data_IF_430331042812
#
_entry.id   IF_430331042812
#
_cell.length_a   1.000
_cell.length_b   1.000
_cell.length_c   1.000
_cell.angle_alpha   90.00
_cell.angle_beta   90.00
_cell.angle_gamma   90.00
#
_symmetry.space_group_name_H-M   'P 1'
#
loop_
_entity.id
_entity.type
_entity.pdbx_description
1 polymer ?
#
# COMPACT_ATOMS: atom_id res chain seq x y z
N UNK A 1 12.42 -17.14 6.98
CA UNK A 1 11.27 -16.30 7.74
C UNK A 1 9.98 -16.48 7.88
N UNK A 2 9.26 -16.36 8.74
CA UNK A 2 7.53 -16.44 8.38
C UNK A 2 6.46 -16.15 7.98
N UNK A 3 5.86 -17.14 7.30
CA UNK A 3 4.99 -16.68 5.85
C UNK A 3 4.40 -15.66 6.33
N UNK A 4 3.95 -15.06 7.10
CA UNK A 4 3.07 -13.39 7.28
C UNK A 4 3.90 -13.06 6.70
N UNK A 5 5.51 -12.55 6.88
CA UNK A 5 6.19 -11.46 6.91
C UNK A 5 6.94 -11.21 5.32
N UNK A 6 7.12 -13.02 4.59
CA UNK A 6 6.96 -12.90 3.04
C UNK A 6 5.66 -12.18 2.23
N UNK A 7 4.97 -12.69 2.66
CA UNK A 7 3.80 -12.04 1.95
C UNK A 7 3.70 -10.81 2.13
N UNK A 8 3.72 -9.97 3.34
CA UNK A 8 4.01 -8.37 3.62
C UNK A 8 4.75 -8.11 2.78
N UNK A 9 6.07 -8.22 2.53
CA UNK A 9 6.78 -7.95 1.70
C UNK A 9 6.82 -7.93 0.76
N UNK A 10 6.03 -9.21 0.18
CA UNK A 10 6.10 -9.45 -1.25
C UNK A 10 5.02 -8.19 -1.67
N UNK A 11 3.36 -8.27 -1.03
CA UNK A 11 2.75 -7.03 -1.13
C UNK A 11 2.95 -5.47 -1.14
N UNK A 12 3.78 -5.36 -0.71
CA UNK A 12 4.39 -3.77 -0.21
C UNK A 12 5.42 -3.29 -1.33
N UNK A 13 6.36 -4.50 -1.65
CA UNK A 13 6.97 -4.19 -2.92
C UNK A 13 5.84 -4.56 -4.38
N UNK A 14 5.16 -5.06 -4.54
CA UNK A 14 3.98 -4.94 -5.85
C UNK A 14 3.39 -3.87 -5.70
N UNK A 15 3.08 -3.43 -4.61
CA UNK A 15 2.17 -1.61 -3.91
C UNK A 15 3.17 -0.78 -4.67
N UNK A 16 4.30 -0.54 -4.02
CA UNK A 16 5.31 0.52 -4.19
C UNK A 16 6.13 0.69 -5.55
N UNK A 17 5.95 -0.74 -6.50
CA UNK A 17 6.06 -0.40 -7.68
C UNK A 17 5.03 -0.28 -8.57
N UNK A 18 3.78 -0.87 -8.60
CA UNK A 18 2.79 -0.29 -9.26
C UNK A 18 1.92 0.93 -8.72
N UNK A 19 2.05 1.11 -7.35
CA UNK A 19 1.10 3.01 -7.61
C UNK A 19 1.97 4.04 -7.93
N UNK A 20 2.61 4.40 -7.91
CA UNK A 20 2.97 5.87 -8.84
C UNK A 20 3.17 5.04 -10.69
N UNK A 21 3.47 3.81 -11.41
CA UNK A 21 2.77 3.71 -12.58
C UNK A 21 1.57 4.25 -12.37
N UNK A 22 0.25 3.36 -11.24
CA UNK A 22 -0.87 3.58 -11.88
C UNK A 22 -1.43 5.26 -11.38
N UNK A 23 -0.52 6.33 -10.93
CA UNK A 23 -1.03 7.53 -10.51
C UNK A 23 0.09 8.57 -11.80
N UNK A 24 1.13 8.08 -12.03
CA UNK A 24 1.81 9.04 -12.79
C UNK A 24 2.01 8.77 -14.19
N UNK A 25 1.79 7.90 -14.94
CA UNK A 25 1.81 7.03 -16.30
C UNK A 25 0.39 7.26 -16.45
N UNK A 26 -0.47 8.58 -16.53
CA UNK A 26 -1.76 8.53 -17.51
C UNK A 26 -2.08 8.31 -18.64
N UNK A 27 -0.43 8.90 -19.08
CA UNK A 27 -1.07 8.19 -21.22
C UNK A 27 -0.86 6.83 -21.23
N UNK A 28 -1.00 5.90 -20.57
CA UNK A 28 -1.03 4.23 -20.51
C UNK A 28 -2.21 3.82 -21.20
N UNK A 29 -3.36 5.07 -21.50
CA UNK A 29 -4.78 4.82 -21.80
C UNK A 29 -5.73 4.22 -20.91
N UNK A 30 -6.91 3.92 -21.06
CA UNK A 30 -7.83 3.71 -20.06
C UNK A 30 -7.89 2.24 -19.79
N UNK A 31 -7.10 1.58 -20.94
CA UNK A 31 -6.87 0.16 -20.57
C UNK A 31 -5.60 0.12 -19.27
N UNK A 32 -4.42 0.03 -19.91
CA UNK A 32 -3.44 -0.10 -18.72
C UNK A 32 -3.61 0.62 -17.50
N UNK A 33 -4.42 2.18 -17.31
CA UNK A 33 -4.74 2.70 -16.31
C UNK A 33 -5.61 1.47 -15.38
N UNK A 34 -6.60 1.10 -15.87
CA UNK A 34 -7.12 0.11 -15.47
C UNK A 34 -6.46 -1.45 -15.20
N UNK A 35 -5.41 -2.13 -15.44
CA UNK A 35 -4.32 -2.99 -15.47
C UNK A 35 -4.16 -2.32 -14.08
N UNK A 36 -2.68 -1.15 -14.74
CA UNK A 36 -2.00 -0.81 -13.24
C UNK A 36 -2.72 -0.35 -12.00
N UNK A 37 -3.98 -0.10 -11.84
CA UNK A 37 -4.85 0.59 -11.02
C UNK A 37 -5.22 -0.50 -9.92
N UNK A 38 -5.28 -2.03 -10.88
CA UNK A 38 -5.98 -3.02 -10.31
C UNK A 38 -4.49 -4.23 -9.58
N UNK A 39 -3.72 -4.21 -10.34
CA UNK A 39 -2.20 -4.45 -9.72
C UNK A 39 -2.21 -3.28 -8.32
N UNK A 40 -1.94 -2.12 -8.54
CA UNK A 40 -1.89 -1.37 -7.25
C UNK A 40 -2.89 -1.31 -6.06
N UNK A 41 -4.43 -1.47 -6.14
CA UNK A 41 -5.05 -1.95 -5.27
C UNK A 41 -4.69 -3.08 -4.41
N UNK A 42 -4.02 -4.27 -5.37
CA UNK A 42 -4.05 -5.68 -4.78
C UNK A 42 -3.17 -5.78 -4.17
N UNK A 43 -1.87 -5.08 -4.31
CA UNK A 43 -0.82 -5.14 -3.39
C UNK A 43 -1.15 -4.20 -2.48
N UNK A 44 -1.71 -3.23 -2.62
CA UNK A 44 -2.14 -1.98 -1.27
C UNK A 44 -3.02 -2.75 -0.30
N UNK A 45 -3.76 -3.54 -0.63
CA UNK A 45 -4.75 -3.92 0.15
C UNK A 45 -4.13 -5.84 0.80
N UNK A 46 -3.10 -6.11 -0.12
CA UNK A 46 -2.41 -7.25 0.47
C UNK A 46 -1.48 -6.56 1.42
N UNK A 47 -1.24 -5.84 1.41
CA UNK A 47 0.12 -5.08 2.19
C UNK A 47 -0.01 -4.98 3.31
N UNK A 48 -1.65 -4.01 3.48
CA UNK A 48 -2.30 -3.35 4.78
C UNK A 48 -2.98 -4.89 5.12
N UNK A 49 -3.50 -5.97 5.01
CA UNK A 49 -4.24 -6.61 5.34
C UNK A 49 -3.03 -8.12 5.94
N UNK A 50 -2.17 -8.13 5.34
CA UNK A 50 -1.00 -9.15 5.88
C UNK A 50 0.19 -8.09 7.35
N UNK A 51 0.09 -6.65 6.98
CA UNK A 51 0.52 -6.01 7.80
C UNK A 51 -0.21 -6.13 9.00
N UNK A 52 -1.36 -6.04 9.15
CA UNK A 52 -2.45 -6.28 10.69
C UNK A 52 -1.89 -8.07 11.35
N UNK A 53 -1.04 -9.03 10.58
CA UNK A 53 -0.46 -10.40 11.20
C UNK A 53 1.08 -10.74 11.39
N UNK A 54 1.51 -9.00 11.18
CA UNK A 54 3.12 -9.02 11.22
C UNK A 54 3.53 -9.24 12.44
N UNK A 55 2.80 -8.55 13.87
CA UNK A 55 2.66 -8.33 15.29
C UNK A 55 4.10 -8.76 15.58
N UNK A 56 5.00 -8.15 16.10
CA UNK A 56 6.08 -9.14 17.17
C UNK A 56 5.78 -8.51 18.52
N UNK A 57 5.39 -7.53 19.25
CA UNK A 57 5.00 -6.74 20.13
C UNK A 57 3.68 -6.07 20.61
N UNK A 58 2.68 -6.67 19.75
CA UNK A 58 1.39 -6.01 19.95
C UNK A 58 0.82 -4.78 19.14
N UNK A 59 -0.13 -4.17 19.02
CA UNK A 59 -0.62 -3.24 18.10
C UNK A 59 0.15 -2.23 18.30
N UNK A 60 1.08 -1.76 17.36
CA UNK A 60 1.93 -0.23 16.59
C UNK A 60 0.86 0.61 15.84
N UNK A 61 1.31 1.45 15.73
CA UNK A 61 0.70 3.00 14.90
C UNK A 61 0.66 2.30 13.79
N UNK A 62 1.83 1.79 13.02
CA UNK A 62 1.49 1.38 11.38
C UNK A 62 0.34 0.30 11.14
N UNK A 63 -0.30 -0.28 12.70
CA UNK A 63 -1.61 -0.94 12.38
C UNK A 63 -2.55 -0.29 11.83
N UNK A 64 -3.00 0.72 12.54
CA UNK A 64 -3.94 2.53 12.49
C UNK A 64 -3.59 2.40 11.23
N UNK A 65 -2.19 2.93 10.60
CA UNK A 65 -2.07 3.18 9.46
C UNK A 65 -2.50 1.99 8.15
N UNK A 66 -2.50 0.71 8.39
CA UNK A 66 -3.03 -0.15 7.84
C UNK A 66 -4.36 -0.47 7.65
N UNK A 67 -5.21 -0.44 8.62
CA UNK A 67 -6.72 -0.10 9.10
C UNK A 67 -7.29 1.30 8.01
N UNK A 68 -6.41 2.43 8.43
CA UNK A 68 -6.69 3.49 7.67
C UNK A 68 -6.66 3.26 6.18
N UNK A 69 -5.70 2.62 5.48
CA UNK A 69 -5.23 2.06 4.45
C UNK A 69 -6.31 1.29 3.68
N UNK A 70 -6.83 0.33 4.37
CA UNK A 70 -7.89 -0.45 4.21
C UNK A 70 -8.85 0.74 3.65
N UNK A 71 -9.41 1.20 4.41
CA UNK A 71 -10.76 2.04 4.40
C UNK A 71 -10.62 3.20 3.50
N UNK A 72 -9.41 3.64 2.93
CA UNK A 72 -8.79 4.71 2.03
C UNK A 72 -8.95 4.03 0.85
N UNK A 73 -8.23 2.85 0.67
CA UNK A 73 -8.45 1.92 -0.91
C UNK A 73 -9.93 1.69 -0.99
N UNK A 74 -11.21 1.05 -0.24
CA UNK A 74 -12.11 0.68 -0.30
C UNK A 74 -12.99 1.99 -0.48
N UNK A 75 -12.93 3.34 -0.11
CA UNK A 75 -13.50 4.38 -0.32
C UNK A 75 -13.03 5.17 -1.74
N UNK A 76 -12.07 4.82 -2.31
CA UNK A 76 -11.35 5.11 -3.54
C UNK A 76 -12.22 4.29 -4.89
N UNK A 77 -12.45 2.92 -4.65
CA UNK A 77 -12.94 1.82 -5.38
C UNK A 77 -14.20 2.63 -5.10
N UNK A 78 -15.26 2.65 -4.30
CA UNK A 78 -16.76 3.34 -4.06
C UNK A 78 -16.60 4.71 -5.26
N UNK A 79 -16.08 5.44 -4.78
CA UNK A 79 -16.14 6.86 -5.77
C UNK A 79 -15.51 6.36 -6.73
N UNK A 80 -14.99 5.33 -7.42
CA UNK A 80 -14.80 5.36 -9.03
C UNK A 80 -16.16 4.70 -9.47
N UNK A 81 -16.28 3.61 -8.76
CA UNK A 81 -17.61 3.17 -9.53
C UNK A 81 -19.47 4.16 -9.33
N UNK A 82 -18.95 4.91 -8.83
CA UNK A 82 -19.86 6.14 -8.88
C UNK A 82 -19.48 7.09 -9.80
N UNK A 83 -18.57 6.84 -10.72
CA UNK A 83 -17.86 8.15 -11.68
C UNK A 83 -17.20 9.68 -10.93
N UNK A 84 -16.82 9.40 -9.50
CA UNK A 84 -16.64 10.54 -8.92
C UNK A 84 -14.77 10.26 -8.86
N UNK A 85 -14.15 10.72 -10.29
CA UNK A 85 -12.94 10.33 -10.12
C UNK A 85 -12.02 11.07 -9.73
N UNK A 86 -12.62 12.47 -9.58
CA UNK A 86 -11.42 13.72 -8.53
C UNK A 86 -11.04 12.92 -7.38
N UNK A 87 -12.36 12.09 -6.69
CA UNK A 87 -12.31 11.81 -5.26
C UNK A 87 -11.56 10.73 -5.64
N UNK A 88 -11.40 9.67 -6.03
CA UNK A 88 -10.75 8.31 -6.56
C UNK A 88 -10.18 9.14 -6.95
N UNK A 89 -9.21 9.84 -7.38
CA UNK A 89 -7.22 10.25 -7.66
C UNK A 89 -6.81 10.39 -6.25
N UNK A 90 -7.92 11.66 -5.08
CA UNK A 90 -7.18 12.11 -4.11
C UNK A 90 -7.23 10.59 -3.06
N UNK A 91 -8.04 9.97 -3.35
CA UNK A 91 -7.88 8.95 -2.09
C UNK A 91 -6.76 8.13 -2.89
N UNK A 92 -6.45 7.56 -4.11
CA UNK A 92 -5.48 7.00 -4.57
C UNK A 92 -3.90 7.74 -4.11
N UNK A 93 -4.14 8.93 -3.82
CA UNK A 93 -2.40 9.49 -3.62
C UNK A 93 -2.47 9.79 -2.51
N UNK A 94 -3.93 9.74 -1.49
CA UNK A 94 -3.43 9.79 0.08
C UNK A 94 -2.78 8.05 0.52
N UNK A 95 -3.78 6.91 -0.24
CA UNK A 95 -3.27 5.64 -0.13
C UNK A 95 -1.80 5.65 -0.40
N UNK A 96 -1.26 5.80 -1.67
CA UNK A 96 0.40 5.86 -2.07
C UNK A 96 0.86 6.83 -0.81
N UNK A 97 0.89 7.85 -0.59
CA UNK A 97 1.61 8.82 0.11
C UNK A 97 2.07 7.50 1.31
N UNK A 98 0.80 7.16 2.24
CA UNK A 98 0.53 6.07 3.47
C UNK A 98 1.21 5.23 3.15
N UNK A 99 1.45 4.40 1.89
CA UNK A 99 2.14 3.62 1.58
C UNK A 99 3.85 3.78 1.67
N UNK A 100 4.42 4.51 0.97
CA UNK A 100 5.93 5.45 1.42
C UNK A 100 6.13 5.63 2.87
N UNK A 101 5.15 6.41 3.84
CA UNK A 101 5.30 6.91 4.71
C UNK A 101 5.48 5.43 6.03
N UNK A 102 4.57 4.46 5.58
CA UNK A 102 4.53 3.07 6.31
C UNK A 102 6.10 2.30 6.06
N UNK A 103 7.06 2.87 4.51
CA UNK A 103 7.45 1.63 4.45
C UNK A 103 9.11 2.95 4.49
N UNK A 104 8.98 4.13 4.77
CA UNK A 104 9.85 4.69 5.30
C UNK A 104 9.82 4.43 6.99
N UNK A 105 9.05 4.65 7.58
CA UNK A 105 9.10 4.14 8.94
C UNK A 105 9.73 2.77 9.17
N UNK A 106 9.19 1.32 8.57
CA UNK A 106 9.62 0.24 8.40
C UNK A 106 11.41 0.41 8.18
N UNK A 107 12.21 1.39 7.61
CA UNK A 107 12.94 0.92 6.85
C UNK A 107 13.88 2.22 8.25
N UNK A 108 13.67 3.42 8.92
CA UNK A 108 14.22 4.32 9.25
C UNK A 108 13.56 3.97 11.12
N UNK A 109 13.20 3.22 10.97
CA UNK A 109 13.08 2.65 12.64
C UNK A 109 14.09 1.47 12.53
N UNK A 110 14.52 1.75 14.09
CA UNK A 110 16.07 0.84 13.93
C UNK A 110 14.78 -0.33 14.84
N UNK A 111 15.36 -1.48 15.02
CA UNK A 111 14.91 -2.89 15.25
C UNK A 111 13.74 -3.75 13.94
N UNK A 112 13.33 -2.62 13.56
CA UNK A 112 12.30 -3.19 12.36
C UNK A 112 12.92 -4.13 11.34
N UNK A 113 12.40 -5.20 11.01
CA UNK A 113 13.03 -6.58 10.48
C UNK A 113 13.65 -5.37 8.81
N UNK A 114 12.72 -4.58 8.73
CA UNK A 114 13.34 -4.01 7.09
C UNK A 114 14.55 -3.03 7.16
N UNK A 115 14.60 -1.97 8.53
CA UNK A 115 16.11 -1.74 8.52
C UNK A 115 17.17 -2.73 8.93
N UNK A 116 17.11 -3.30 9.74
CA UNK A 116 18.17 -5.01 10.11
C UNK A 116 18.26 -5.60 8.20
N UNK A 117 17.67 -5.70 7.33
CA UNK A 117 17.42 -6.06 5.97
C UNK A 117 18.62 -5.04 5.31
N UNK A 118 18.57 -4.00 5.18
CA UNK A 118 19.43 -2.72 4.66
C UNK A 118 20.27 -2.32 5.05
N UNK A 119 20.82 -2.61 6.66
CA UNK A 119 21.94 -1.57 7.63
C UNK A 119 22.35 -2.97 8.54
N UNK A 120 22.28 -3.81 8.24
CA UNK A 120 22.86 -4.69 9.92
C UNK A 120 21.73 -5.24 10.79
#
# INVERSE_FOLDING_TARGET
MPIPVLAHLAFSSLAMLTVPIALFLPKLGGWGHRLWGRLAAAGLIGAALSALFVARHGPSPLHVLAIALLLTVARAVHQARHGRIASHRRLMLIAGGSLYVAGAAAILIPGRLAHRLLFG
#
